data_IF_664274447315
#
_entry.id   IF_664274447315
#
_cell.length_a   1.000
_cell.length_b   1.000
_cell.length_c   1.000
_cell.angle_alpha   90.00
_cell.angle_beta   90.00
_cell.angle_gamma   90.00
#
_symmetry.space_group_name_H-M   'P 1'
#
loop_
_entity.id
_entity.type
_entity.pdbx_description
1 polymer ?
#
# COMPACT_ATOMS: atom_id res chain seq x y z
N UNK A 1 -4.14 16.10 5.38
CA UNK A 1 -4.79 16.05 6.45
C UNK A 1 -4.51 15.57 7.15
N UNK A 2 -3.90 16.54 8.11
CA UNK A 2 -2.94 16.31 9.95
C UNK A 2 -3.65 15.03 10.10
N UNK A 3 -4.34 14.46 10.63
CA UNK A 3 -5.57 13.85 11.24
C UNK A 3 -5.10 12.48 10.86
N UNK A 4 -5.01 12.36 9.55
CA UNK A 4 -4.81 10.78 8.89
C UNK A 4 -3.31 10.30 9.01
N UNK A 5 -2.70 11.30 9.20
CA UNK A 5 -0.96 11.06 9.47
C UNK A 5 -1.22 9.85 11.15
N UNK A 6 -2.05 10.80 11.73
CA UNK A 6 -1.97 9.82 13.10
C UNK A 6 -3.69 8.36 13.55
N UNK A 7 -4.17 8.35 11.76
CA UNK A 7 -4.60 7.05 11.88
C UNK A 7 -6.26 7.70 12.44
N UNK A 8 -6.60 9.45 12.68
CA UNK A 8 -7.42 9.83 13.80
C UNK A 8 -8.73 10.03 12.11
N UNK A 9 -8.71 8.85 11.26
CA UNK A 9 -9.98 8.93 10.03
C UNK A 9 -11.16 7.75 10.48
N UNK A 10 -12.24 8.20 10.09
CA UNK A 10 -12.86 6.83 10.28
C UNK A 10 -12.77 6.17 8.99
N UNK A 11 -13.80 5.19 8.68
CA UNK A 11 -13.77 4.28 7.71
C UNK A 11 -14.34 4.97 6.22
N UNK A 12 -15.89 5.21 6.77
CA UNK A 12 -16.43 6.29 6.60
C UNK A 12 -15.76 7.45 5.95
N UNK A 13 -15.01 8.18 6.32
CA UNK A 13 -13.87 9.30 5.33
C UNK A 13 -12.78 8.64 4.19
N UNK A 14 -12.76 7.47 4.56
CA UNK A 14 -11.49 6.72 3.97
C UNK A 14 -11.84 5.72 2.73
N UNK A 15 -12.86 5.07 2.59
CA UNK A 15 -13.87 4.20 1.67
C UNK A 15 -14.89 4.87 0.61
N UNK A 16 -14.38 4.59 -0.61
CA UNK A 16 -15.15 5.55 -1.52
C UNK A 16 -15.23 3.82 -2.71
N UNK A 17 -16.39 4.01 -3.56
CA UNK A 17 -16.99 3.76 -4.42
C UNK A 17 -16.63 3.67 -5.58
N UNK A 18 -16.20 5.01 -5.61
CA UNK A 18 -15.52 5.15 -7.11
C UNK A 18 -14.23 5.47 -7.20
N UNK A 19 -13.38 5.09 -7.96
CA UNK A 19 -11.96 5.94 -8.47
C UNK A 19 -11.81 6.60 -8.83
N UNK A 20 -12.99 7.85 -9.09
CA UNK A 20 -12.91 9.37 -9.00
C UNK A 20 -13.21 10.24 -8.03
N UNK A 21 -13.35 9.61 -6.70
CA UNK A 21 -13.55 10.49 -5.37
C UNK A 21 -12.50 9.83 -4.29
N UNK A 22 -11.63 9.10 -4.95
CA UNK A 22 -10.15 8.57 -4.37
C UNK A 22 -9.21 9.74 -4.31
N UNK A 23 -8.66 10.16 -3.37
CA UNK A 23 -7.59 11.43 -3.14
C UNK A 23 -6.52 11.23 -3.85
N UNK A 24 -5.70 12.00 -4.49
CA UNK A 24 -4.36 11.41 -5.22
C UNK A 24 -3.46 12.07 -3.75
N UNK A 25 -3.01 10.25 -3.52
CA UNK A 25 -2.56 10.79 -2.39
C UNK A 25 -0.98 10.58 -2.16
N UNK A 26 -0.36 10.38 -3.54
CA UNK A 26 0.74 10.87 -3.94
C UNK A 26 0.98 12.10 -4.38
N UNK A 27 0.49 13.30 -4.79
CA UNK A 27 0.32 14.51 -4.44
C UNK A 27 0.18 15.11 -3.10
N UNK A 28 -0.34 14.38 -2.69
CA UNK A 28 -0.65 14.69 -1.22
C UNK A 28 0.44 14.78 0.26
N UNK A 29 1.19 13.48 -0.47
CA UNK A 29 2.49 12.63 0.44
C UNK A 29 3.75 14.40 -0.26
N UNK A 30 3.93 14.29 -1.52
CA UNK A 30 4.88 14.86 -2.07
C UNK A 30 5.77 16.06 -1.33
N UNK A 31 4.52 17.24 -0.82
CA UNK A 31 5.14 17.94 -0.31
C UNK A 31 6.06 17.70 1.27
N UNK A 32 5.26 16.76 1.94
CA UNK A 32 6.11 16.51 3.36
C UNK A 32 7.23 15.89 3.00
N UNK A 33 7.27 14.69 1.75
CA UNK A 33 8.72 14.01 1.73
C UNK A 33 9.79 15.73 1.27
N UNK A 34 9.48 15.96 0.35
CA UNK A 34 10.43 17.30 0.04
C UNK A 34 10.74 18.54 1.55
N UNK A 35 9.53 18.36 2.05
CA UNK A 35 9.78 19.46 3.58
C UNK A 35 11.47 18.10 4.20
N UNK A 36 10.88 16.96 4.72
CA UNK A 36 11.78 15.98 5.47
C UNK A 36 13.05 15.88 4.68
N UNK A 37 13.78 16.06 3.24
CA UNK A 37 14.81 15.88 2.72
C UNK A 37 15.57 17.41 3.08
N UNK A 38 14.84 18.13 3.06
CA UNK A 38 14.94 19.88 3.31
C UNK A 38 15.73 19.46 4.67
N UNK A 39 14.69 19.45 5.69
CA UNK A 39 14.78 19.36 7.38
C UNK A 39 16.55 18.29 7.15
N UNK A 40 16.38 17.22 6.63
CA UNK A 40 17.45 16.45 6.83
C UNK A 40 18.84 16.76 6.44
N UNK A 41 18.92 17.57 5.48
CA UNK A 41 19.62 18.65 4.98
C UNK A 41 20.61 19.81 5.84
N UNK A 42 19.10 20.56 6.67
CA UNK A 42 19.98 21.30 7.85
C UNK A 42 19.86 20.64 9.11
N UNK A 43 19.53 19.18 9.64
CA UNK A 43 20.04 18.94 10.70
C UNK A 43 21.44 18.24 10.26
N UNK A 44 21.99 17.91 9.25
CA UNK A 44 22.83 17.48 9.08
C UNK A 44 23.86 18.33 9.08
N UNK A 45 23.97 19.40 8.40
CA UNK A 45 24.64 20.78 9.19
C UNK A 45 24.66 21.10 10.21
N UNK A 46 23.96 21.02 10.51
CA UNK A 46 23.86 21.43 12.46
C UNK A 46 24.68 20.41 13.09
N UNK A 47 24.45 19.22 13.00
CA UNK A 47 25.14 18.12 13.42
C UNK A 47 26.84 18.11 12.68
N UNK A 48 27.25 19.02 12.20
CA UNK A 48 28.70 19.34 11.75
C UNK A 48 28.75 17.51 10.57
N UNK A 49 27.68 16.97 10.22
CA UNK A 49 28.07 15.53 9.44
C UNK A 49 28.08 16.12 7.68
N UNK A 50 28.61 15.45 6.63
CA UNK A 50 28.91 15.59 5.20
C UNK A 50 27.49 15.31 5.00
N UNK A 51 26.94 16.33 3.99
CA UNK A 51 25.74 15.85 3.40
C UNK A 51 26.12 15.03 2.32
N UNK A 52 25.09 13.70 2.10
CA UNK A 52 24.82 12.69 1.37
C UNK A 52 25.55 12.78 -0.14
N UNK A 53 26.22 12.40 -1.00
CA UNK A 53 26.57 12.24 -1.88
C UNK A 53 25.94 12.36 -3.13
N UNK A 54 25.06 13.05 -4.33
CA UNK A 54 24.66 12.55 -5.34
C UNK A 54 24.54 11.55 -5.40
N UNK A 55 25.59 10.89 -5.83
CA UNK A 55 25.74 9.31 -6.25
C UNK A 55 24.57 8.43 -5.26
N UNK A 56 24.71 8.89 -4.03
CA UNK A 56 24.63 7.70 -2.79
C UNK A 56 22.77 8.20 -3.32
N UNK A 57 21.95 9.29 -3.22
CA UNK A 57 20.68 9.95 -3.85
C UNK A 57 20.34 9.33 -5.16
N UNK A 58 21.18 9.27 -6.38
CA UNK A 58 20.63 8.35 -7.63
C UNK A 58 20.72 7.40 -7.51
N UNK A 59 21.61 6.55 -6.47
CA UNK A 59 21.34 5.28 -6.41
C UNK A 59 19.81 4.95 -5.18
N UNK A 60 19.78 5.75 -4.61
CA UNK A 60 18.44 5.46 -3.39
C UNK A 60 17.41 5.33 -4.98
N UNK A 61 17.47 6.62 -5.49
CA UNK A 61 16.24 6.67 -5.90
C UNK A 61 16.23 5.68 -6.93
N UNK A 62 17.35 5.11 -7.96
CA UNK A 62 17.36 3.63 -8.90
C UNK A 62 16.49 2.39 -8.22
N UNK A 63 17.52 2.63 -6.91
CA UNK A 63 16.84 0.74 -6.02
C UNK A 63 15.05 1.14 -5.56
N UNK A 64 14.76 2.64 -5.31
CA UNK A 64 13.52 2.80 -4.97
C UNK A 64 12.30 2.49 -6.35
N UNK A 65 13.23 2.72 -7.75
CA UNK A 65 12.22 2.49 -8.47
C UNK A 65 12.30 1.34 -9.35
N UNK A 66 13.30 0.68 -9.17
CA UNK A 66 13.56 -0.32 -9.59
C UNK A 66 12.54 -1.73 -8.18
N UNK A 67 12.70 -1.39 -6.88
CA UNK A 67 11.37 -2.08 -6.42
C UNK A 67 9.87 -1.53 -6.70
N UNK A 68 9.48 -0.48 -7.68
CA UNK A 68 8.37 -0.40 -7.67
C UNK A 68 8.15 -0.92 -8.50
N UNK A 69 8.65 -1.12 -9.62
CA UNK A 69 8.68 -1.79 -10.94
C UNK A 69 8.06 -3.44 -10.48
N UNK A 70 8.99 -3.90 -9.68
CA UNK A 70 8.34 -5.33 -9.34
C UNK A 70 7.09 -5.08 -8.41
N UNK A 71 6.80 -4.14 -7.97
CA UNK A 71 5.67 -4.11 -7.21
C UNK A 71 4.66 -3.82 -8.29
N UNK A 72 4.30 -3.26 -9.28
CA UNK A 72 4.01 -3.12 -10.51
C UNK A 72 3.16 -3.94 -10.95
N UNK A 73 4.54 -5.05 -11.37
CA UNK A 73 4.17 -6.00 -12.35
C UNK A 73 3.33 -6.93 -11.54
N UNK A 74 3.89 -7.75 -10.29
CA UNK A 74 3.13 -8.59 -9.66
C UNK A 74 1.65 -7.98 -9.14
N UNK A 75 1.41 -6.68 -9.02
CA UNK A 75 0.29 -6.18 -8.79
C UNK A 75 -0.90 -5.90 -9.90
N UNK A 76 -0.27 -5.52 -10.60
CA UNK A 76 -1.07 -5.51 -11.94
C UNK A 76 -1.87 -6.83 -12.24
N UNK A 77 -0.66 -7.97 -12.65
CA UNK A 77 -1.05 -9.16 -13.02
C UNK A 77 -2.25 -9.54 -11.66
N UNK A 78 -1.97 -9.84 -10.65
CA UNK A 78 -2.69 -9.83 -9.47
C UNK A 78 -4.36 -8.96 -9.78
N UNK A 79 -4.50 -7.98 -10.00
CA UNK A 79 -5.74 -7.32 -10.21
C UNK A 79 -6.33 -7.73 -11.22
N UNK A 80 -5.32 -8.15 -12.63
CA UNK A 80 -6.10 -8.73 -13.51
C UNK A 80 -6.86 -9.81 -13.65
N UNK A 81 -6.00 -10.90 -12.99
CA UNK A 81 -6.82 -12.06 -12.57
C UNK A 81 -8.00 -11.93 -11.98
N UNK A 82 -7.72 -10.83 -10.69
CA UNK A 82 -9.04 -10.53 -9.97
C UNK A 82 -10.24 -10.28 -10.66
N UNK A 83 -10.22 -9.25 -11.49
CA UNK A 83 -11.28 -8.41 -12.45
C UNK A 83 -11.58 -9.98 -13.25
N UNK A 84 -10.73 -10.30 -14.08
CA UNK A 84 -11.18 -11.45 -14.88
C UNK A 84 -11.61 -12.49 -14.09
N UNK A 85 -11.74 -13.17 -13.20
CA UNK A 85 -12.72 -14.14 -12.19
C UNK A 85 -13.59 -13.63 -11.74
N UNK A 86 -13.62 -12.29 -11.26
CA UNK A 86 -15.20 -11.52 -10.25
C UNK A 86 -15.94 -11.56 -11.94
N UNK A 87 -15.46 -10.89 -12.92
CA UNK A 87 -16.42 -10.48 -13.65
C UNK A 87 -16.90 -12.39 -14.85
N UNK A 88 -16.54 -13.32 -14.51
CA UNK A 88 -16.12 -14.52 -15.25
C UNK A 88 -17.31 -15.66 -14.18
N UNK A 89 -17.15 -15.34 -12.36
CA UNK A 89 -17.34 -16.24 -11.58
C UNK A 89 -18.04 -15.46 -10.48
N UNK A 90 -18.30 -14.31 -10.51
CA UNK A 90 -18.89 -13.72 -9.29
C UNK A 90 -20.49 -14.63 -9.38
N UNK A 91 -20.94 -15.12 -7.96
CA UNK A 91 -22.67 -15.81 -8.10
C UNK A 91 -23.07 -14.81 -7.25
N UNK A 92 -22.73 -13.47 -6.62
CA UNK A 92 -23.60 -12.44 -5.79
C UNK A 92 -22.74 -11.29 -5.77
N UNK A 93 -23.15 -10.10 -6.11
CA UNK A 93 -23.07 -9.29 -6.00
C UNK A 93 -23.08 -8.55 -3.95
N UNK A 94 -22.18 -8.37 -3.25
CA UNK A 94 -22.30 -8.12 -2.12
C UNK A 94 -22.03 -6.49 -2.27
N UNK A 95 -22.71 -5.62 -1.73
CA UNK A 95 -22.65 -4.48 -1.22
C UNK A 95 -21.82 -3.76 -0.25
N UNK A 96 -20.75 -2.54 -0.90
CA UNK A 96 -19.52 -2.24 -1.05
C UNK A 96 -20.01 -1.27 0.37
N UNK A 97 -20.78 -0.69 0.68
CA UNK A 97 -21.70 -0.70 1.85
C UNK A 97 -22.48 -0.87 3.15
N UNK A 98 -22.25 -2.37 2.87
CA UNK A 98 -22.84 -3.31 3.72
C UNK A 98 -21.45 -3.49 4.84
N UNK A 99 -21.76 -3.24 6.38
CA UNK A 99 -20.92 -3.92 7.42
C UNK A 99 -20.66 -5.43 7.59
N UNK A 100 -21.56 -6.05 6.54
CA UNK A 100 -22.02 -7.58 6.88
C UNK A 100 -20.83 -8.08 5.66
N UNK A 101 -20.60 -7.03 4.62
CA UNK A 101 -20.48 -7.60 3.63
C UNK A 101 -18.61 -7.84 3.65
N UNK A 102 -17.85 -7.00 5.13
CA UNK A 102 -16.59 -6.51 5.20
C UNK A 102 -16.51 -7.58 6.53
N UNK A 103 -17.33 -7.79 7.16
CA UNK A 103 -17.04 -8.88 8.11
C UNK A 103 -17.13 -10.45 7.59
N UNK A 104 -17.87 -10.50 6.74
CA UNK A 104 -17.75 -12.04 5.85
C UNK A 104 -16.58 -11.96 5.13
N UNK A 105 -15.91 -11.02 4.55
CA UNK A 105 -14.28 -10.70 3.86
C UNK A 105 -13.42 -11.11 4.94
N UNK A 106 -13.74 -10.70 5.52
CA UNK A 106 -12.64 -10.74 6.78
C UNK A 106 -12.36 -11.91 7.85
N UNK A 107 -13.77 -12.58 7.78
CA UNK A 107 -13.25 -13.97 8.38
C UNK A 107 -12.97 -14.82 6.89
N UNK A 108 -13.32 -14.50 5.83
CA UNK A 108 -12.89 -15.45 4.79
C UNK A 108 -11.48 -15.59 4.09
N UNK A 109 -10.77 -14.03 4.46
CA UNK A 109 -9.30 -14.04 4.09
C UNK A 109 -9.01 -14.34 5.36
N UNK A 110 -8.69 -14.11 6.12
CA UNK A 110 -8.15 -14.66 7.81
C UNK A 110 -8.33 -15.99 7.44
N UNK A 111 -9.34 -17.21 7.19
CA UNK A 111 -9.51 -18.65 6.86
C UNK A 111 -8.50 -18.99 6.02
N UNK A 112 -8.96 -18.32 4.90
CA UNK A 112 -7.54 -19.51 3.26
C UNK A 112 -6.40 -18.66 4.03
N UNK A 113 -6.01 -17.45 4.96
CA UNK A 113 -4.69 -17.55 4.97
C UNK A 113 -4.31 -18.00 5.77
N UNK A 114 -5.05 -18.53 6.83
CA UNK A 114 -4.22 -19.41 7.71
C UNK A 114 -4.22 -20.98 7.28
N UNK A 115 -5.58 -21.72 6.91
CA UNK A 115 -4.78 -22.43 5.41
C UNK A 115 -3.22 -22.99 4.95
N UNK A 116 -3.56 -20.90 4.31
CA UNK A 116 -2.23 -20.74 3.19
C UNK A 116 -1.00 -21.00 3.99
N UNK A 117 -0.59 -20.21 4.77
CA UNK A 117 0.24 -20.77 6.18
C UNK A 117 0.65 -21.82 6.65
N UNK A 118 -0.02 -22.59 7.00
CA UNK A 118 -0.63 -23.85 7.50
C UNK A 118 0.11 -24.94 6.46
N UNK A 119 -0.50 -24.88 5.33
CA UNK A 119 0.35 -25.86 4.30
C UNK A 119 1.62 -25.10 4.00
N UNK A 120 2.06 -23.99 3.80
CA UNK A 120 3.29 -23.64 3.55
C UNK A 120 4.42 -23.82 4.69
N UNK A 121 3.79 -23.94 5.71
CA UNK A 121 4.97 -24.29 6.99
C UNK A 121 4.68 -26.14 7.16
N UNK A 122 3.58 -26.58 6.94
CA UNK A 122 3.75 -28.19 7.11
C UNK A 122 4.40 -29.00 5.84
N UNK A 123 5.01 -28.21 4.75
CA UNK A 123 5.56 -29.02 3.79
C UNK A 123 8.28 -28.51 4.23
N UNK A 124 7.85 -27.68 5.63
CA UNK A 124 9.20 -27.50 5.99
C UNK A 124 9.66 -28.66 7.10
N UNK A 125 8.95 -29.62 7.59
CA UNK A 125 9.18 -30.43 8.43
C UNK A 125 8.76 -32.16 7.88
N UNK A 126 8.93 -32.32 6.33
CA UNK A 126 9.98 -33.18 5.92
C UNK A 126 10.83 -33.13 4.56
#
# INVERSE_FOLDING_TARGET
>A
NLRAMFYMVTPNETTFEKLEDVPNYVDEAIPYFVLMVFLEGIILKLQGKDIPRINDGVNSISHGLLSQMHALLFRSFELTVYVWIYEKWRFVDLPWDSTWTWILAFIAVDFIYYWFHRFSHGGQQL
#
